data_IF_554862747744
#
_entry.id   IF_554862747744
#
_cell.length_a   1.000
_cell.length_b   1.000
_cell.length_c   1.000
_cell.angle_alpha   90.00
_cell.angle_beta   90.00
_cell.angle_gamma   90.00
#
_symmetry.space_group_name_H-M   'P 1'
#
loop_
_entity.id
_entity.type
_entity.pdbx_description
1 polymer ?
#
# COMPACT_ATOMS: atom_id res chain seq x y z
N UNK A 1 6.80 25.17 16.79
CA UNK A 1 7.19 23.99 17.25
C UNK A 1 5.50 23.01 16.69
N UNK A 2 5.29 22.71 14.98
CA UNK A 2 4.52 22.59 14.53
C UNK A 2 4.43 20.91 14.41
N UNK A 3 2.68 20.35 15.34
CA UNK A 3 2.67 18.91 15.25
C UNK A 3 2.77 18.56 14.21
N UNK A 4 3.05 17.49 13.60
CA UNK A 4 3.12 16.45 12.35
C UNK A 4 1.96 16.21 12.65
N UNK A 5 1.00 15.74 12.98
CA UNK A 5 -0.09 14.97 13.05
C UNK A 5 -1.60 16.04 12.17
N UNK A 6 -1.30 17.03 12.11
CA UNK A 6 -2.60 17.91 11.18
C UNK A 6 -2.02 17.47 9.81
N UNK A 7 -0.70 17.30 8.94
CA UNK A 7 -0.60 16.78 7.51
C UNK A 7 -1.20 16.08 7.17
N UNK A 8 -1.44 14.42 7.85
CA UNK A 8 -1.62 13.22 7.59
C UNK A 8 -3.27 13.10 8.16
N UNK A 9 -4.87 13.49 8.12
CA UNK A 9 -5.73 12.94 8.73
C UNK A 9 -5.69 11.64 8.90
N UNK A 10 -5.60 10.57 9.81
CA UNK A 10 -5.96 9.59 9.87
C UNK A 10 -7.14 8.98 9.08
N UNK A 11 -7.01 8.55 8.19
CA UNK A 11 -8.15 7.80 7.30
C UNK A 11 -8.78 6.71 7.94
N UNK A 12 -9.02 6.68 9.42
CA UNK A 12 -9.81 5.09 9.64
C UNK A 12 -11.08 5.52 8.57
N UNK A 13 -10.45 4.59 7.81
CA UNK A 13 -11.46 3.70 6.89
C UNK A 13 -12.25 2.72 7.85
N UNK A 14 -13.73 3.61 8.18
CA UNK A 14 -14.41 2.85 8.84
C UNK A 14 -14.66 1.57 8.78
N UNK A 15 -14.93 0.55 10.27
CA UNK A 15 -15.11 -0.47 9.51
C UNK A 15 -16.32 -0.71 8.52
N UNK A 16 -15.81 -1.35 7.16
CA UNK A 16 -16.94 -1.98 6.40
C UNK A 16 -17.03 -3.40 5.80
N UNK A 17 -17.30 -4.04 7.04
CA UNK A 17 -17.07 -5.29 7.45
C UNK A 17 -19.08 -5.73 6.75
N UNK A 18 -20.04 -4.99 6.83
CA UNK A 18 -21.38 -5.11 6.58
C UNK A 18 -21.39 -5.13 4.98
N UNK A 19 -20.29 -3.76 4.78
CA UNK A 19 -20.93 -3.84 2.53
C UNK A 19 -19.99 -4.54 2.06
N UNK A 20 -19.02 -5.71 2.69
CA UNK A 20 -18.60 -6.51 2.47
C UNK A 20 -18.95 -8.06 2.46
N UNK A 21 -20.21 -8.04 3.19
CA UNK A 21 -21.23 -9.16 3.41
C UNK A 21 -22.63 -9.14 2.71
N UNK A 22 -22.73 -8.46 2.29
CA UNK A 22 -23.64 -7.93 1.57
C UNK A 22 -23.28 -8.53 -0.08
N UNK A 23 -22.26 -7.63 -0.52
CA UNK A 23 -21.91 -7.91 -1.65
C UNK A 23 -21.59 -9.79 -1.59
N UNK A 24 -21.15 -10.29 -0.98
CA UNK A 24 -20.52 -11.75 -0.42
C UNK A 24 -21.80 -12.39 -0.79
N UNK A 25 -23.15 -12.20 -0.08
CA UNK A 25 -24.15 -12.74 -0.68
C UNK A 25 -25.07 -12.64 -2.09
N UNK A 26 -24.65 -11.58 -2.91
CA UNK A 26 -24.62 -11.23 -4.08
C UNK A 26 -23.81 -12.00 -5.14
N UNK A 27 -22.51 -11.99 -4.87
CA UNK A 27 -22.28 -13.08 -6.14
C UNK A 27 -20.26 -13.19 -5.12
N UNK A 28 -19.68 -13.69 -6.14
CA UNK A 28 -18.45 -14.36 -5.37
C UNK A 28 -17.53 -13.21 -5.79
N UNK A 29 -16.92 -12.87 -4.18
CA UNK A 29 -15.56 -12.28 -4.25
C UNK A 29 -14.06 -12.80 -4.31
N UNK A 30 -13.47 -12.35 -5.09
CA UNK A 30 -12.14 -12.76 -5.73
C UNK A 30 -11.22 -11.31 -5.00
N UNK A 31 -10.28 -11.87 -3.99
CA UNK A 31 -9.35 -11.06 -3.85
C UNK A 31 -7.85 -10.86 -4.41
N UNK A 32 -7.38 -10.19 -4.88
CA UNK A 32 -6.05 -10.07 -5.34
C UNK A 32 -5.26 -10.87 -4.72
N UNK A 33 -4.33 -11.58 -5.77
CA UNK A 33 -3.07 -12.67 -5.14
C UNK A 33 -2.23 -12.07 -4.49
N UNK A 34 -1.21 -12.87 -3.83
CA UNK A 34 -0.32 -11.89 -3.30
C UNK A 34 1.09 -11.17 -4.46
N UNK A 35 0.36 -9.99 -4.48
CA UNK A 35 1.13 -9.03 -5.29
C UNK A 35 2.73 -8.83 -4.88
N UNK A 36 3.11 -9.06 -3.72
CA UNK A 36 4.49 -8.88 -3.14
C UNK A 36 5.42 -10.00 -4.32
N UNK A 37 4.91 -11.42 -4.35
CA UNK A 37 5.24 -12.12 -4.70
C UNK A 37 5.45 -11.66 -6.34
N UNK A 38 4.83 -11.46 -7.06
CA UNK A 38 4.54 -11.05 -8.77
C UNK A 38 5.92 -9.67 -8.66
N UNK A 39 6.16 -8.76 -7.61
CA UNK A 39 6.97 -7.73 -8.12
C UNK A 39 8.49 -8.41 -7.87
N UNK A 40 8.44 -9.16 -7.31
CA UNK A 40 9.87 -10.14 -6.59
C UNK A 40 10.27 -10.88 -7.72
N UNK A 41 9.53 -10.86 -8.82
CA UNK A 41 10.08 -12.02 -10.11
C UNK A 41 10.60 -10.77 -11.23
N UNK A 42 10.28 -9.38 -10.56
CA UNK A 42 10.68 -8.57 -11.56
C UNK A 42 12.49 -8.04 -11.34
N UNK A 43 13.02 -8.94 -10.62
CA UNK A 43 13.95 -8.50 -10.22
C UNK A 43 14.70 -7.02 -10.19
N UNK A 44 13.45 -6.00 -9.62
CA UNK A 44 13.55 -4.28 -9.58
C UNK A 44 14.82 -4.55 -8.96
N UNK A 45 15.72 -3.39 -9.20
CA UNK A 45 17.01 -2.95 -8.45
C UNK A 45 16.48 -1.67 -7.42
N UNK A 46 17.32 -1.25 -6.74
CA UNK A 46 17.01 0.14 -5.55
C UNK A 46 16.19 1.42 -6.50
N UNK A 47 17.14 1.92 -7.65
CA UNK A 47 16.79 2.40 -8.50
C UNK A 47 15.34 2.39 -9.26
N UNK A 48 14.98 1.74 -9.27
CA UNK A 48 13.57 1.30 -9.87
C UNK A 48 12.08 1.61 -8.79
N UNK A 49 12.85 1.32 -7.35
CA UNK A 49 11.76 1.59 -6.80
C UNK A 49 12.06 3.31 -6.00
N UNK A 50 12.97 4.10 -6.29
CA UNK A 50 13.17 5.17 -6.12
C UNK A 50 12.32 6.46 -6.82
N UNK A 51 12.67 5.53 -8.45
CA UNK A 51 12.17 6.68 -9.28
C UNK A 51 12.73 8.29 -9.03
N UNK A 52 11.76 9.11 -10.12
CA UNK A 52 12.08 10.42 -9.72
C UNK A 52 11.50 11.26 -8.26
N UNK A 53 10.58 10.19 -7.65
CA UNK A 53 9.84 10.58 -6.60
C UNK A 53 10.44 10.86 -5.34
N UNK A 54 11.52 9.55 -4.68
CA UNK A 54 12.01 9.25 -4.11
C UNK A 54 13.67 8.92 -4.14
N UNK A 55 14.23 9.60 -5.05
CA UNK A 55 15.21 9.37 -5.48
C UNK A 55 16.53 9.94 -4.39
N UNK A 56 16.69 10.96 -3.59
CA UNK A 56 16.94 10.68 -2.47
C UNK A 56 16.50 10.67 -0.98
N UNK A 57 15.97 9.46 -0.72
CA UNK A 57 15.11 8.87 0.35
C UNK A 57 16.22 8.38 0.81
N UNK A 58 16.45 8.74 2.63
CA UNK A 58 17.41 8.45 3.05
C UNK A 58 17.14 6.92 3.37
N UNK A 59 16.59 6.18 3.26
CA UNK A 59 16.82 4.62 3.29
C UNK A 59 16.32 3.75 1.98
N UNK A 60 16.57 2.75 2.03
CA UNK A 60 15.81 1.48 1.01
C UNK A 60 14.58 1.81 0.83
N UNK A 61 14.26 1.99 -0.77
CA UNK A 61 13.14 1.59 -0.99
C UNK A 61 12.60 0.13 -1.33
N UNK A 62 13.20 -0.80 -1.66
CA UNK A 62 13.26 -1.96 -2.35
C UNK A 62 12.93 -3.10 -0.95
N UNK A 63 11.54 -3.44 -1.28
CA UNK A 63 10.68 -4.42 0.86
C UNK A 63 10.27 -3.44 1.49
N UNK A 64 10.04 -2.03 1.41
CA UNK A 64 9.55 -1.25 2.36
C UNK A 64 8.15 -0.66 1.72
N UNK A 65 7.17 -1.76 1.25
CA UNK A 65 6.10 -1.36 0.56
C UNK A 65 4.81 -0.64 1.62
N UNK A 66 5.55 -0.48 2.86
CA UNK A 66 4.74 0.68 3.46
C UNK A 66 5.03 1.98 3.38
N UNK A 67 5.66 2.21 2.53
CA UNK A 67 6.12 3.72 2.74
C UNK A 67 5.52 4.61 1.34
#
# INVERSE_FOLDING_TARGET
MNDMSDRFPRHLAGDRSDELRDILNERILVLDGAWGTMIQRHKLEEDDFRGERFKDHGHDLKGNNDL
#
